data_IF_231269536237
#
_entry.id   IF_231269536237
#
_cell.length_a   1.000
_cell.length_b   1.000
_cell.length_c   1.000
_cell.angle_alpha   90.00
_cell.angle_beta   90.00
_cell.angle_gamma   90.00
#
_symmetry.space_group_name_H-M   'P 1'
#
loop_
_entity.id
_entity.type
_entity.pdbx_description
1 polymer ?
#
# COMPACT_ATOMS: atom_id res chain seq x y z
N UNK A 1 23.72 -15.50 3.06
CA UNK A 1 23.77 -14.24 1.75
C UNK A 1 22.06 -14.70 1.22
N UNK A 2 21.66 -13.42 0.75
CA UNK A 2 20.60 -12.94 0.08
C UNK A 2 20.50 -14.01 -1.46
N UNK A 3 19.32 -14.53 -1.99
CA UNK A 3 18.81 -15.25 -3.05
C UNK A 3 19.44 -14.27 -4.45
N UNK A 4 19.04 -12.61 -4.19
CA UNK A 4 18.36 -11.96 -4.86
C UNK A 4 19.14 -10.35 -4.60
N UNK A 5 19.06 -9.89 -5.44
CA UNK A 5 19.48 -8.64 -5.65
C UNK A 5 18.58 -7.42 -4.95
N UNK A 6 19.13 -6.58 -3.72
CA UNK A 6 18.25 -5.67 -3.07
C UNK A 6 18.69 -4.38 -3.48
N UNK A 7 17.43 -3.33 -3.34
CA UNK A 7 17.81 -2.05 -3.84
C UNK A 7 16.18 -1.35 -3.01
N UNK A 8 17.05 -0.82 -1.43
CA UNK A 8 16.09 -0.83 -0.60
C UNK A 8 15.31 0.61 -0.20
N UNK A 9 14.25 1.51 -0.39
CA UNK A 9 13.91 2.64 0.13
C UNK A 9 13.92 2.52 1.66
N UNK A 10 14.08 3.98 1.97
CA UNK A 10 13.54 4.64 3.51
C UNK A 10 12.52 4.82 3.62
N UNK A 11 11.67 4.11 4.20
CA UNK A 11 10.04 4.34 4.79
C UNK A 11 9.44 5.71 5.65
N UNK A 12 9.04 6.34 5.04
CA UNK A 12 8.53 7.75 5.94
C UNK A 12 7.76 7.59 7.26
N UNK A 13 7.40 6.42 7.10
CA UNK A 13 6.31 5.32 8.52
C UNK A 13 6.85 5.46 9.21
N UNK A 14 8.09 4.72 9.29
CA UNK A 14 9.06 4.40 10.10
C UNK A 14 10.05 5.03 10.51
N UNK A 15 10.42 6.35 10.00
CA UNK A 15 11.16 7.38 9.82
C UNK A 15 10.45 8.28 11.47
N UNK A 16 8.96 8.06 11.14
CA UNK A 16 7.99 9.65 11.52
C UNK A 16 8.00 8.46 12.98
N UNK A 17 7.43 7.17 12.83
CA UNK A 17 7.67 6.35 14.15
C UNK A 17 8.28 6.36 14.94
N UNK A 18 9.86 6.06 14.59
CA UNK A 18 11.01 6.41 15.34
C UNK A 18 11.80 7.97 16.25
N UNK A 19 11.06 8.90 15.59
CA UNK A 19 11.04 10.12 16.02
C UNK A 19 10.09 10.66 16.64
N UNK A 20 8.88 10.47 16.45
CA UNK A 20 7.82 10.82 16.81
C UNK A 20 7.16 10.07 17.87
N UNK A 21 7.19 8.58 17.34
CA UNK A 21 6.33 7.76 18.08
C UNK A 21 4.94 7.63 17.43
N UNK A 22 3.72 7.44 18.25
CA UNK A 22 2.57 7.39 17.50
C UNK A 22 1.81 8.69 17.43
N UNK A 23 2.85 9.57 17.55
CA UNK A 23 1.94 10.78 17.00
C UNK A 23 1.53 11.38 15.94
N UNK A 24 0.17 11.80 16.00
CA UNK A 24 -0.45 12.18 14.80
C UNK A 24 -0.69 14.10 14.34
N UNK A 25 0.50 14.54 14.89
CA UNK A 25 0.63 15.71 14.58
C UNK A 25 1.76 15.96 13.26
N UNK A 26 2.10 17.40 12.89
CA UNK A 26 2.71 17.91 12.55
C UNK A 26 4.23 17.74 13.37
N UNK A 27 5.51 17.83 12.73
CA UNK A 27 6.65 17.45 13.34
C UNK A 27 7.01 19.05 13.73
N UNK A 28 7.70 18.97 15.09
CA UNK A 28 8.76 20.12 15.07
C UNK A 28 9.56 20.03 14.28
N UNK A 29 10.39 21.31 14.11
CA UNK A 29 11.60 21.93 14.05
C UNK A 29 12.74 20.93 13.98
N UNK A 30 13.10 20.33 14.99
CA UNK A 30 14.19 19.06 15.84
C UNK A 30 13.18 17.88 15.47
N UNK A 31 12.04 17.35 15.62
CA UNK A 31 11.52 16.52 14.92
C UNK A 31 12.12 15.95 13.37
N UNK A 32 11.87 17.19 12.58
CA UNK A 32 12.02 16.86 11.37
C UNK A 32 13.28 17.37 11.14
N UNK A 33 14.12 17.95 11.41
CA UNK A 33 16.04 17.49 11.31
C UNK A 33 16.44 16.38 11.97
N UNK A 34 15.93 15.31 12.69
CA UNK A 34 15.90 14.44 13.32
C UNK A 34 15.57 13.25 11.88
N UNK A 35 14.30 13.11 11.18
CA UNK A 35 13.85 12.71 10.40
C UNK A 35 14.72 12.91 8.98
N UNK A 36 15.34 14.00 8.74
CA UNK A 36 16.20 14.16 7.90
C UNK A 36 17.67 13.26 8.30
N UNK A 37 17.86 13.70 9.29
CA UNK A 37 19.12 12.81 9.51
C UNK A 37 19.36 11.14 8.95
N UNK A 38 17.89 10.65 9.68
CA UNK A 38 17.75 9.34 9.22
C UNK A 38 17.41 9.21 7.91
N UNK A 39 17.15 9.49 7.18
CA UNK A 39 17.01 9.27 5.89
C UNK A 39 18.26 10.00 4.98
N UNK A 40 18.99 10.91 5.61
CA UNK A 40 20.28 10.96 5.36
C UNK A 40 21.50 10.02 5.11
N UNK A 41 21.39 9.65 6.57
CA UNK A 41 21.89 8.21 6.88
C UNK A 41 21.73 6.85 6.48
N UNK A 42 20.47 6.70 6.15
CA UNK A 42 19.96 5.55 5.07
C UNK A 42 20.12 5.80 3.77
N UNK A 43 20.36 6.48 2.79
CA UNK A 43 20.95 7.45 1.58
C UNK A 43 22.07 6.74 1.27
N UNK A 44 22.92 7.68 2.38
CA UNK A 44 24.57 7.44 2.63
C UNK A 44 25.11 5.85 2.60
N UNK A 45 24.12 4.97 3.36
CA UNK A 45 24.04 3.12 3.58
C UNK A 45 23.89 2.92 2.61
N UNK A 46 23.24 3.23 1.20
CA UNK A 46 22.97 2.13 0.08
C UNK A 46 21.55 2.32 -0.36
N UNK A 47 20.53 3.13 0.21
CA UNK A 47 19.32 3.05 0.13
C UNK A 47 19.02 3.85 -1.28
N UNK A 48 17.98 3.36 -2.52
CA UNK A 48 18.16 4.21 -3.43
C UNK A 48 17.23 4.90 -3.93
N UNK A 49 16.29 5.46 -2.26
CA UNK A 49 15.31 6.26 -2.42
C UNK A 49 14.45 6.41 -1.25
N UNK A 50 13.39 6.96 -1.15
CA UNK A 50 12.08 7.31 0.33
C UNK A 50 11.30 6.71 -0.87
N UNK A 51 10.68 5.99 0.54
CA UNK A 51 9.13 5.78 -0.12
C UNK A 51 8.52 6.25 1.20
N UNK A 52 6.78 6.77 0.61
CA UNK A 52 5.86 6.83 1.60
C UNK A 52 4.39 6.27 1.52
N UNK A 53 3.33 6.40 2.52
CA UNK A 53 2.57 5.50 2.51
C UNK A 53 1.41 6.41 3.10
N UNK A 54 0.24 6.95 2.35
CA UNK A 54 -0.01 7.75 2.40
C UNK A 54 -1.73 7.65 2.91
N UNK A 55 -1.95 6.47 3.08
CA UNK A 55 -3.02 6.26 3.54
C UNK A 55 -3.43 5.21 5.03
N UNK A 56 -2.65 5.47 5.65
CA UNK A 56 -2.14 5.02 6.54
C UNK A 56 -1.54 5.65 7.72
N UNK A 57 -2.03 5.32 8.81
CA UNK A 57 -0.92 5.64 10.02
C UNK A 57 0.37 5.32 9.75
N UNK A 58 1.53 6.11 10.62
CA UNK A 58 1.64 7.44 10.88
C UNK A 58 1.59 8.42 9.51
N UNK A 59 1.38 7.75 8.37
CA UNK A 59 2.14 8.34 7.03
C UNK A 59 1.18 9.52 6.76
N UNK A 60 -0.26 8.85 6.92
CA UNK A 60 -1.55 9.71 6.43
C UNK A 60 -1.47 11.13 7.52
N UNK A 61 -1.08 11.48 8.55
CA UNK A 61 -0.31 12.79 8.84
C UNK A 61 0.31 13.98 8.47
N UNK A 62 0.98 13.58 7.71
CA UNK A 62 2.32 14.23 6.81
C UNK A 62 1.75 15.53 5.66
N UNK A 63 1.99 16.30 6.06
CA UNK A 63 1.76 17.52 4.94
C UNK A 63 3.03 17.43 4.08
N UNK A 64 2.70 17.66 2.85
CA UNK A 64 3.15 17.98 1.34
C UNK A 64 4.40 18.39 2.04
N UNK A 65 4.49 19.11 2.76
CA UNK A 65 6.15 19.77 3.26
C UNK A 65 6.69 19.18 3.78
N UNK A 66 6.58 18.38 4.48
CA UNK A 66 7.17 17.47 5.22
C UNK A 66 7.68 16.32 4.16
N UNK A 67 6.71 16.43 3.76
CA UNK A 67 6.97 14.93 2.50
C UNK A 67 8.24 15.24 1.61
N UNK A 68 8.40 16.78 0.60
CA UNK A 68 9.26 17.39 0.16
C UNK A 68 10.87 17.61 0.67
N UNK A 69 10.25 18.04 2.21
CA UNK A 69 11.43 18.06 2.86
C UNK A 69 12.45 16.63 3.16
N UNK A 70 11.88 15.59 3.11
CA UNK A 70 12.43 14.16 3.17
C UNK A 70 12.92 13.80 2.16
N UNK A 71 12.00 13.72 1.16
CA UNK A 71 12.10 13.61 -0.42
C UNK A 71 13.38 14.44 -1.18
N UNK A 72 13.31 15.78 -0.57
CA UNK A 72 15.10 16.56 -1.25
C UNK A 72 16.01 16.21 -0.53
N UNK A 73 16.37 15.29 0.76
CA UNK A 73 17.16 14.73 1.17
C UNK A 73 17.59 13.26 0.24
N UNK A 74 16.55 12.66 -0.12
CA UNK A 74 17.05 11.56 -0.72
C UNK A 74 17.52 12.07 -2.26
N UNK A 75 17.01 13.11 -3.04
CA UNK A 75 17.59 13.57 -3.98
C UNK A 75 18.92 13.84 -3.91
N UNK A 76 19.35 14.41 -3.18
CA UNK A 76 21.04 15.03 -2.86
C UNK A 76 21.54 13.41 -3.20
N UNK A 77 21.36 12.72 -2.97
CA UNK A 77 21.76 10.95 -3.59
C UNK A 77 21.55 10.16 -4.60
N UNK A 78 21.00 10.96 -5.63
CA UNK A 78 20.47 10.42 -6.88
C UNK A 78 19.15 9.32 -6.29
N UNK A 79 18.60 9.31 -5.48
CA UNK A 79 17.50 8.48 -5.30
C UNK A 79 16.03 9.26 -5.65
N UNK A 80 15.02 7.89 -5.39
CA UNK A 80 13.88 8.19 -6.07
C UNK A 80 12.40 8.96 -4.62
N UNK A 81 11.38 8.94 -5.46
CA UNK A 81 10.44 8.88 -4.37
C UNK A 81 9.54 7.90 -5.20
N UNK A 82 9.36 6.91 -4.28
CA UNK A 82 8.49 6.01 -4.14
C UNK A 82 7.08 6.26 -3.62
N UNK A 83 5.54 6.52 -3.73
CA UNK A 83 4.66 6.52 -3.20
C UNK A 83 3.37 5.32 -3.12
N UNK A 84 2.93 4.94 -1.83
CA UNK A 84 1.47 4.25 -1.61
C UNK A 84 0.43 5.81 -1.69
N UNK A 85 0.03 6.34 -2.61
CA UNK A 85 -0.97 7.22 -2.47
C UNK A 85 -1.65 7.80 -1.55
N UNK A 86 -1.91 9.08 -1.11
CA UNK A 86 -3.05 9.17 0.11
C UNK A 86 -4.69 9.04 -0.48
N UNK A 87 -4.88 8.70 -1.25
CA UNK A 87 -6.23 8.44 -1.81
C UNK A 87 -6.27 8.02 -3.36
N UNK A 88 -7.00 7.01 -3.47
CA UNK A 88 -7.35 6.33 -4.61
C UNK A 88 -8.88 5.79 -5.37
N UNK A 89 -9.42 6.81 -4.39
CA UNK A 89 -11.21 6.90 -4.75
C UNK A 89 -11.61 8.26 -4.58
N UNK A 90 -12.32 9.13 -4.11
CA UNK A 90 -12.95 10.79 -4.98
C UNK A 90 -11.46 11.54 -4.63
N UNK A 91 -10.36 11.56 -4.06
CA UNK A 91 -9.61 12.40 -3.74
C UNK A 91 -8.31 11.97 -5.09
N UNK A 92 -8.81 10.76 -5.93
CA UNK A 92 -7.43 9.88 -6.48
C UNK A 92 -6.46 11.79 -7.17
N UNK A 93 -7.32 11.97 -8.24
CA UNK A 93 -6.78 12.92 -8.64
C UNK A 93 -5.52 14.21 -7.73
N UNK A 94 -6.72 14.73 -7.00
CA UNK A 94 -5.40 15.58 -5.63
C UNK A 94 -4.42 14.70 -4.85
N UNK A 95 -4.32 13.34 -4.90
CA UNK A 95 -3.51 12.47 -4.87
C UNK A 95 -2.35 12.20 -5.42
N UNK A 96 -3.01 12.10 -6.43
CA UNK A 96 -1.74 12.31 -7.83
C UNK A 96 -0.58 13.36 -8.21
N UNK A 97 -1.40 14.72 -7.46
CA UNK A 97 -0.95 15.49 -8.07
C UNK A 97 -0.18 16.26 -6.73
N UNK A 98 -0.38 15.83 -5.49
CA UNK A 98 0.36 16.15 -4.46
C UNK A 98 1.45 14.74 -4.58
N UNK A 99 1.88 13.78 -5.08
CA UNK A 99 2.71 13.02 -5.67
C UNK A 99 3.65 13.95 -6.57
N UNK A 100 3.49 14.13 -7.54
CA UNK A 100 3.61 14.77 -9.14
C UNK A 100 4.66 16.16 -7.74
N UNK A 101 3.93 16.96 -7.82
CA UNK A 101 4.57 17.98 -6.75
C UNK A 101 5.22 17.77 -5.74
N UNK A 102 5.34 16.67 -5.22
CA UNK A 102 6.65 16.47 -4.01
C UNK A 102 7.43 16.20 -5.46
N UNK A 103 7.99 15.18 -6.18
CA UNK A 103 8.59 15.21 -7.60
C UNK A 103 9.22 16.12 -7.82
N UNK A 104 8.17 17.37 -8.54
CA UNK A 104 8.87 18.60 -8.62
C UNK A 104 10.11 19.48 -7.88
N UNK A 105 9.03 19.40 -6.57
CA UNK A 105 9.85 20.47 -5.07
C UNK A 105 10.76 19.63 -5.08
N UNK A 106 10.93 18.49 -4.98
CA UNK A 106 12.24 17.71 -4.07
C UNK A 106 13.18 17.65 -5.64
N UNK A 107 13.08 17.25 -6.49
CA UNK A 107 13.69 17.41 -7.60
C UNK A 107 14.27 16.08 -8.16
N UNK A 108 13.80 14.70 -7.92
CA UNK A 108 14.18 13.70 -8.21
C UNK A 108 13.11 12.69 -8.57
N UNK A 109 13.29 11.19 -9.56
CA UNK A 109 12.17 10.65 -10.27
C UNK A 109 11.13 10.44 -9.32
N UNK A 110 9.94 10.20 -9.59
CA UNK A 110 9.02 9.13 -9.01
C UNK A 110 8.63 7.89 -9.24
N UNK A 111 7.91 7.03 -8.32
CA UNK A 111 7.44 5.52 -8.60
C UNK A 111 5.96 5.65 -7.82
N UNK A 112 4.97 5.72 -8.67
CA UNK A 112 3.26 5.85 -7.85
C UNK A 112 3.12 4.35 -7.99
N UNK A 113 3.32 3.72 -6.68
CA UNK A 113 3.38 2.70 -6.52
C UNK A 113 1.32 1.88 -6.90
N UNK A 114 1.20 0.94 -7.33
CA UNK A 114 -0.29 -0.03 -7.43
C UNK A 114 -1.24 1.11 -7.60
N UNK A 115 -0.97 1.89 -9.10
CA UNK A 115 -2.07 2.60 -9.05
C UNK A 115 -3.19 2.45 -10.03
N UNK A 116 -4.05 1.58 -9.37
CA UNK A 116 -5.12 1.55 -10.00
C UNK A 116 -6.45 2.11 -9.04
N UNK A 117 -7.85 2.51 -9.71
CA UNK A 117 -8.78 3.21 -8.84
C UNK A 117 -9.40 2.62 -7.99
N UNK A 118 -9.76 2.89 -7.17
CA UNK A 118 -10.77 1.74 -6.38
C UNK A 118 -12.12 2.05 -6.96
N UNK A 119 -12.92 0.87 -7.01
CA UNK A 119 -13.96 0.38 -7.65
C UNK A 119 -15.03 1.67 -7.61
N UNK A 120 -15.20 2.46 -6.22
CA UNK A 120 -15.96 3.34 -6.15
C UNK A 120 -15.61 5.11 -6.63
N UNK A 121 -14.01 5.25 -6.87
CA UNK A 121 -13.84 6.58 -7.69
C UNK A 121 -14.70 7.10 -8.77
N UNK A 122 -14.76 8.36 -8.75
CA UNK A 122 -15.94 9.05 -9.46
C UNK A 122 -15.67 8.59 -11.04
N UNK A 123 -16.25 7.85 -12.08
CA UNK A 123 -16.28 7.78 -13.30
C UNK A 123 -15.12 8.61 -14.18
N UNK A 124 -14.26 8.25 -14.98
CA UNK A 124 -13.56 9.10 -15.60
C UNK A 124 -12.32 9.62 -14.90
N UNK A 125 -11.97 9.47 -13.61
CA UNK A 125 -11.26 9.84 -12.69
C UNK A 125 -9.67 9.60 -13.17
N UNK A 126 -9.49 8.18 -13.23
CA UNK A 126 -8.79 7.01 -13.82
C UNK A 126 -8.02 7.82 -14.94
N UNK A 127 -8.55 7.73 -16.36
CA UNK A 127 -8.29 8.98 -17.38
C UNK A 127 -7.97 9.93 -17.11
N UNK A 128 -8.07 10.65 -16.49
CA UNK A 128 -7.49 12.12 -15.86
C UNK A 128 -6.25 12.21 -15.29
N UNK A 129 -5.86 10.79 -14.58
CA UNK A 129 -4.82 10.56 -13.53
C UNK A 129 -3.86 9.81 -14.63
N UNK A 130 -3.91 9.36 -15.20
CA UNK A 130 -3.35 9.36 -16.26
C UNK A 130 -2.72 10.06 -17.50
N UNK A 131 -3.64 10.98 -17.79
CA UNK A 131 -3.29 11.88 -18.85
C UNK A 131 -2.62 13.07 -17.75
N UNK A 132 -3.10 12.81 -16.31
CA UNK A 132 -1.90 13.95 -15.34
C UNK A 132 -0.16 13.36 -15.46
N UNK A 133 -0.21 12.06 -14.82
CA UNK A 133 0.56 11.76 -15.47
C UNK A 133 1.84 11.64 -16.28
N UNK A 134 0.66 11.46 -17.89
CA UNK A 134 1.50 11.51 -19.23
C UNK A 134 2.46 13.21 -19.47
N UNK A 135 1.07 13.88 -19.05
CA UNK A 135 1.16 14.97 -18.84
C UNK A 135 2.49 16.06 -18.26
N UNK A 136 2.89 15.35 -17.36
CA UNK A 136 4.03 15.66 -16.24
C UNK A 136 5.69 14.96 -16.66
N UNK A 137 5.03 13.72 -17.22
CA UNK A 137 6.55 13.55 -18.38
C UNK A 137 7.01 14.01 -19.87
N UNK A 138 5.53 14.41 -20.12
CA UNK A 138 6.20 14.59 -21.97
C UNK A 138 6.30 16.63 -21.89
N UNK A 139 5.48 17.47 -20.89
CA UNK A 139 5.44 18.75 -20.99
C UNK A 139 6.48 19.71 -20.01
N UNK A 140 6.24 18.51 -18.58
CA UNK A 140 6.97 18.98 -17.63
C UNK A 140 8.77 18.35 -17.38
N UNK A 141 8.73 17.57 -18.19
CA UNK A 141 10.28 16.62 -18.28
C UNK A 141 10.34 15.84 -16.80
N UNK A 142 9.46 15.60 -16.10
CA UNK A 142 9.43 14.88 -15.19
C UNK A 142 9.40 12.88 -15.09
N UNK A 143 10.38 12.81 -15.01
CA UNK A 143 10.68 11.27 -14.79
C UNK A 143 9.51 10.95 -13.59
N UNK A 144 8.45 10.09 -14.30
CA UNK A 144 7.57 9.64 -13.22
C UNK A 144 7.27 7.91 -13.82
N UNK A 145 8.03 6.81 -12.98
CA UNK A 145 7.02 5.62 -13.46
C UNK A 145 5.50 5.32 -12.03
N UNK A 146 4.88 4.32 -13.06
CA UNK A 146 4.05 3.39 -12.43
C UNK A 146 4.09 1.98 -12.22
N UNK A 147 3.67 1.31 -11.29
CA UNK A 147 3.46 0.01 -11.36
C UNK A 147 2.40 -0.55 -10.84
N UNK A 148 1.75 -2.02 -11.10
CA UNK A 148 1.03 -2.51 -10.45
C UNK A 148 1.44 -4.19 -10.71
N UNK A 149 0.79 -4.64 -9.53
CA UNK A 149 0.32 -6.48 -9.77
C UNK A 149 -0.77 -6.29 -10.77
N UNK A 150 -0.44 -7.95 -11.33
CA UNK A 150 -1.73 -8.42 -12.40
C UNK A 150 -2.91 -9.43 -11.80
N UNK A 151 -3.11 -8.52 -10.57
CA UNK A 151 -4.45 -9.06 -9.65
C UNK A 151 -5.74 -7.90 -9.86
N UNK A 152 -7.08 -8.69 -10.18
CA UNK A 152 -8.29 -7.51 -9.33
C UNK A 152 -8.25 -7.18 -7.88
N UNK A 153 -7.82 -8.65 -7.73
CA UNK A 153 -7.74 -8.03 -5.95
C UNK A 153 -6.64 -8.17 -5.02
N UNK A 154 -5.70 -7.62 -4.00
CA UNK A 154 -5.16 -7.03 -3.15
C UNK A 154 -4.91 -7.14 -1.68
N UNK A 155 -3.75 -6.77 -1.15
CA UNK A 155 -4.20 -7.25 0.19
C UNK A 155 -4.20 -6.21 0.80
N UNK A 156 -5.15 -6.26 1.87
CA UNK A 156 -4.94 -5.44 3.53
C UNK A 156 -5.04 -6.15 4.72
N UNK A 157 -4.51 -5.30 5.62
CA UNK A 157 -4.63 -5.38 6.95
C UNK A 157 -6.08 -5.19 8.06
N UNK A 158 -6.50 -6.00 8.23
CA UNK A 158 -8.31 -6.34 8.70
C UNK A 158 -8.26 -5.28 9.84
N UNK A 159 -7.11 -4.80 10.87
CA UNK A 159 -7.07 -3.79 11.26
C UNK A 159 -7.51 -2.29 10.55
N UNK A 160 -7.25 -2.41 9.23
CA UNK A 160 -7.47 -0.98 8.21
C UNK A 160 -9.27 -0.86 8.35
N UNK A 161 -9.71 -2.25 8.50
CA UNK A 161 -11.30 -1.73 9.00
C UNK A 161 -11.60 -1.45 9.78
N UNK A 162 -11.05 -1.29 10.85
CA UNK A 162 -11.56 -0.21 11.88
C UNK A 162 -10.91 1.49 12.00
N UNK A 163 -11.83 2.23 12.75
CA UNK A 163 -11.48 3.36 12.55
C UNK A 163 -9.81 3.61 13.11
N UNK A 164 -8.68 4.62 12.70
CA UNK A 164 -7.19 4.54 13.11
C UNK A 164 -6.97 4.99 14.76
N UNK A 165 -7.93 5.27 15.16
CA UNK A 165 -8.00 5.45 16.81
C UNK A 165 -7.97 4.40 17.41
N UNK A 166 -8.76 3.12 17.29
CA UNK A 166 -8.56 1.65 17.77
C UNK A 166 -7.33 1.07 17.84
N UNK A 167 -6.68 0.93 16.46
CA UNK A 167 -5.39 0.79 16.32
C UNK A 167 -3.76 1.62 16.30
N UNK A 168 -4.16 2.85 16.54
CA UNK A 168 -2.73 3.86 17.15
C UNK A 168 -2.45 3.71 18.63
N UNK A 169 -1.17 3.81 18.54
CA UNK A 169 -0.64 3.80 20.06
C UNK A 169 0.33 2.76 20.27
N UNK A 170 0.42 2.67 21.62
CA UNK A 170 1.12 1.56 22.38
C UNK A 170 0.28 0.22 21.91
N UNK A 171 0.90 -0.81 21.54
CA UNK A 171 0.51 -1.72 21.80
C UNK A 171 -0.37 -2.44 22.50
N UNK A 172 -0.08 -2.20 23.83
CA UNK A 172 -0.79 -2.89 25.09
C UNK A 172 -2.27 -1.57 24.89
N UNK A 173 -1.98 -0.71 24.80
CA UNK A 173 -3.32 0.02 24.53
C UNK A 173 -4.25 -0.25 23.66
N UNK A 174 -3.76 -0.72 22.08
CA UNK A 174 -4.87 -1.34 21.48
C UNK A 174 -4.99 -2.32 21.16
N UNK A 175 -4.62 -3.21 22.37
CA UNK A 175 -5.24 -4.51 22.78
C UNK A 175 -5.96 -3.95 24.10
N UNK A 176 -5.81 -3.77 24.55
CA UNK A 176 -7.08 -2.99 25.68
C UNK A 176 -8.39 -2.58 24.97
N UNK A 177 -8.00 -1.38 23.79
CA UNK A 177 -9.28 -1.22 23.11
C UNK A 177 -9.96 -2.28 22.15
N UNK A 178 -8.89 -3.70 21.80
CA UNK A 178 -9.73 -4.19 21.01
C UNK A 178 -10.78 -4.99 21.48
N UNK A 179 -10.46 -5.49 23.09
CA UNK A 179 -10.81 -6.06 24.31
C UNK A 179 -12.47 -5.72 24.94
N UNK A 180 -12.70 -4.06 24.43
CA UNK A 180 -13.17 -3.68 25.00
C UNK A 180 -14.63 -3.75 24.16
N UNK A 181 -16.28 -3.83 25.10
CA UNK A 181 -16.90 -3.93 24.37
C UNK A 181 -17.77 -2.80 24.17
N UNK A 182 -17.17 -1.51 24.97
CA UNK A 182 -17.49 -0.28 24.73
C UNK A 182 -17.02 0.27 23.10
N UNK A 183 -15.61 -0.10 23.15
CA UNK A 183 -15.03 -0.14 21.99
C UNK A 183 -15.62 -0.86 20.45
N UNK A 184 -15.78 -1.74 20.60
CA UNK A 184 -17.17 -2.64 19.55
C UNK A 184 -18.58 -1.64 19.47
N UNK A 185 -19.27 -1.19 20.52
CA UNK A 185 -20.13 0.23 20.20
C UNK A 185 -20.26 1.18 19.49
N UNK A 186 -18.83 1.88 20.16
CA UNK A 186 -18.54 3.37 19.65
C UNK A 186 -18.14 3.26 18.07
N UNK A 187 -18.05 1.68 17.67
CA UNK A 187 -17.56 1.63 16.19
C UNK A 187 -18.79 1.06 15.18
N UNK A 188 -19.84 0.87 15.58
CA UNK A 188 -20.74 0.28 14.96
C UNK A 188 -21.07 1.19 13.89
N UNK A 189 -21.66 2.91 14.15
CA UNK A 189 -21.66 3.67 12.80
C UNK A 189 -20.33 3.96 11.80
N UNK A 190 -19.15 3.42 12.46
CA UNK A 190 -18.18 3.75 11.34
C UNK A 190 -18.24 2.19 10.14
N UNK A 191 -18.79 1.31 10.50
CA UNK A 191 -19.56 -0.09 9.50
C UNK A 191 -21.18 0.56 8.45
N UNK A 192 -21.62 1.31 9.51
CA UNK A 192 -22.77 1.39 8.67
C UNK A 192 -22.87 2.68 7.81
N UNK A 193 -21.82 3.85 8.24
CA UNK A 193 -21.62 4.93 7.44
C UNK A 193 -20.53 5.07 7.23
N UNK A 194 -20.04 4.05 6.36
CA UNK A 194 -18.50 3.91 6.04
C UNK A 194 -17.95 5.87 4.89
N UNK A 195 -16.85 6.06 5.75
CA UNK A 195 -16.05 6.82 5.21
C UNK A 195 -14.52 6.34 5.15
N UNK A 196 -14.33 4.86 5.34
CA UNK A 196 -12.63 4.41 4.85
C UNK A 196 -12.68 4.05 4.13
N UNK A 197 -12.05 3.91 3.37
CA UNK A 197 -11.28 3.63 2.09
C UNK A 197 -11.56 2.34 1.67
N UNK A 198 -11.33 1.10 2.77
CA UNK A 198 -11.76 -0.26 2.37
C UNK A 198 -13.19 -0.38 2.75
N UNK A 199 -14.02 0.21 3.30
CA UNK A 199 -15.67 -0.30 4.03
C UNK A 199 -16.39 0.11 2.43
N UNK A 200 -15.86 1.63 2.02
CA UNK A 200 -16.99 1.72 0.81
C UNK A 200 -16.60 0.88 0.04
N UNK A 201 -15.47 -0.21 -0.39
CA UNK A 201 -15.65 -1.24 -1.30
C UNK A 201 -16.78 -2.25 -1.30
N UNK A 202 -17.48 -1.30 -0.39
CA UNK A 202 -18.53 -2.85 -0.17
C UNK A 202 -19.18 -3.32 1.31
N UNK A 203 -20.15 -4.18 0.97
CA UNK A 203 -20.43 -5.09 1.88
C UNK A 203 -19.50 -5.73 2.91
N UNK A 204 -19.02 -6.49 3.91
CA UNK A 204 -18.27 -7.39 4.63
C UNK A 204 -18.03 -9.18 3.82
N UNK A 205 -19.05 -9.24 3.16
CA UNK A 205 -19.30 -10.31 2.06
C UNK A 205 -18.22 -10.40 1.38
N UNK A 206 -17.47 -8.96 0.55
CA UNK A 206 -16.41 -9.00 -0.16
C UNK A 206 -15.13 -8.85 0.42
N UNK A 207 -14.99 -9.12 1.78
CA UNK A 207 -13.44 -9.02 2.42
C UNK A 207 -13.38 -10.53 2.44
N UNK A 208 -11.97 -10.88 1.85
CA UNK A 208 -11.71 -12.37 2.58
C UNK A 208 -10.58 -12.18 3.83
N UNK A 209 -10.43 -12.84 4.49
CA UNK A 209 -9.48 -13.47 5.41
C UNK A 209 -8.73 -14.23 4.66
N UNK A 210 -7.01 -13.60 4.61
CA UNK A 210 -6.04 -14.44 4.10
C UNK A 210 -4.53 -14.82 5.07
N UNK A 211 -4.78 -13.93 5.97
CA UNK A 211 -3.78 -14.73 6.64
C UNK A 211 -4.47 -14.20 8.57
N UNK A 212 -4.33 -15.44 9.49
CA UNK A 212 -4.30 -15.28 10.68
C UNK A 212 -3.53 -16.76 11.74
N UNK A 213 -2.79 -15.97 12.40
CA UNK A 213 -2.37 -16.84 13.10
C UNK A 213 -3.20 -17.73 14.01
N UNK A 214 -4.00 -17.14 15.04
CA UNK A 214 -4.52 -17.62 15.94
C UNK A 214 -5.76 -18.46 14.83
N UNK A 215 -6.58 -18.32 14.04
CA UNK A 215 -7.39 -19.15 13.26
C UNK A 215 -7.04 -19.28 11.56
N UNK A 216 -6.06 -19.99 11.43
CA UNK A 216 -5.67 -20.61 10.07
C UNK A 216 -7.21 -21.10 9.14
N UNK A 217 -7.52 -21.85 10.14
CA UNK A 217 -9.35 -22.26 9.97
C UNK A 217 -10.07 -21.40 9.33
N UNK A 218 -9.89 -20.55 9.32
CA UNK A 218 -10.65 -19.43 8.68
C UNK A 218 -10.23 -18.91 7.71
N UNK A 219 -8.56 -18.96 6.99
CA UNK A 219 -8.50 -18.37 5.83
C UNK A 219 -9.47 -19.28 4.69
N UNK A 220 -9.91 -17.88 3.52
CA UNK A 220 -10.26 -18.63 2.22
C UNK A 220 -12.09 -17.71 3.22
N UNK A 221 -12.72 -17.55 4.23
CA UNK A 221 -13.55 -17.38 4.01
C UNK A 221 -13.68 -15.66 4.41
N UNK A 222 -15.50 -15.51 4.00
CA UNK A 222 -15.06 -14.04 4.05
C UNK A 222 -16.33 -13.41 5.49
N UNK A 223 -16.47 -12.22 5.92
CA UNK A 223 -16.48 -11.87 7.11
C UNK A 223 -17.30 -11.80 7.81
N UNK A 224 -18.83 -12.27 6.65
CA UNK A 224 -20.24 -12.51 7.39
C UNK A 224 -20.16 -13.77 7.20
N UNK A 225 -19.53 -14.86 7.02
CA UNK A 225 -19.48 -15.96 7.28
C UNK A 225 -18.60 -16.34 8.28
N UNK A 226 -17.37 -15.75 8.84
CA UNK A 226 -16.84 -16.09 10.02
C UNK A 226 -17.88 -15.78 11.08
N UNK A 227 -18.43 -14.18 10.96
CA UNK A 227 -19.41 -13.80 12.21
C UNK A 227 -20.22 -15.27 12.21
N UNK A 228 -21.02 -16.04 11.37
CA UNK A 228 -21.73 -16.84 11.73
C UNK A 228 -20.80 -18.14 12.62
N UNK A 229 -19.86 -18.01 12.05
CA UNK A 229 -19.03 -19.60 12.82
C UNK A 229 -18.78 -19.24 14.20
N UNK A 230 -18.56 -18.01 14.27
CA UNK A 230 -18.26 -17.30 15.65
C UNK A 230 -19.74 -16.75 16.56
N UNK A 231 -20.38 -17.02 15.85
CA UNK A 231 -21.74 -16.64 16.13
C UNK A 231 -22.39 -15.23 16.93
N UNK A 232 -21.36 -14.45 16.11
CA UNK A 232 -21.22 -13.25 16.59
C UNK A 232 -21.67 -12.25 14.86
N UNK A 233 -21.92 -10.89 15.34
CA UNK A 233 -22.14 -10.26 14.81
C UNK A 233 -20.84 -9.96 13.90
N UNK A 234 -20.38 -8.95 12.44
CA UNK A 234 -19.40 -8.85 11.58
C UNK A 234 -18.73 -8.12 12.26
N UNK A 235 -19.06 -6.71 13.07
CA UNK A 235 -18.11 -6.02 13.57
C UNK A 235 -17.45 -6.52 14.84
N UNK A 236 -18.46 -7.20 15.85
CA UNK A 236 -17.58 -7.85 16.55
C UNK A 236 -16.43 -8.49 16.28
N UNK A 237 -17.46 -9.56 15.19
CA UNK A 237 -16.04 -10.57 14.24
C UNK A 237 -14.72 -9.94 14.38
N UNK A 238 -14.54 -8.97 13.22
CA UNK A 238 -13.57 -8.05 12.96
C UNK A 238 -12.39 -7.79 14.29
N UNK A 239 -13.25 -7.30 15.64
CA UNK A 239 -12.58 -7.26 16.99
C UNK A 239 -12.10 -8.73 17.69
N UNK A 240 -12.60 -9.17 17.40
CA UNK A 240 -12.55 -10.67 18.01
C UNK A 240 -11.14 -11.56 16.94
N UNK A 241 -11.20 -11.25 15.56
CA UNK A 241 -9.74 -11.95 14.29
C UNK A 241 -8.54 -10.99 14.90
N UNK A 242 -8.96 -10.25 15.29
CA UNK A 242 -7.96 -9.02 15.15
C UNK A 242 -7.10 -9.06 16.70
N UNK A 243 -7.86 -9.39 17.94
CA UNK A 243 -8.13 -9.99 18.66
C UNK A 243 -6.98 -11.05 18.76
N UNK A 244 -7.44 -11.89 18.34
CA UNK A 244 -6.60 -13.25 18.98
C UNK A 244 -5.46 -13.81 18.52
N UNK A 245 -4.78 -12.96 17.51
CA UNK A 245 -3.58 -12.68 17.02
C UNK A 245 -2.55 -11.65 18.26
N UNK A 246 -3.61 -10.80 19.12
CA UNK A 246 -2.53 -10.42 20.32
C UNK A 246 -1.56 -9.41 19.81
N UNK A 247 -0.44 -9.56 20.07
CA UNK A 247 0.86 -8.37 19.74
C UNK A 247 0.91 -8.29 18.16
N UNK A 248 0.42 -9.44 17.36
CA UNK A 248 0.56 -9.45 15.82
C UNK A 248 -0.34 -9.29 15.29
N UNK A 249 -1.35 -8.34 16.00
CA UNK A 249 -2.93 -7.90 15.07
C UNK A 249 -2.50 -7.62 14.09
N UNK A 250 -1.13 -6.32 13.42
CA UNK A 250 -1.54 -6.06 11.95
C UNK A 250 -1.04 -7.32 11.39
N UNK A 251 -1.03 -8.64 11.69
CA UNK A 251 -0.65 -9.60 10.95
C UNK A 251 -1.88 -10.29 10.45
N UNK A 252 -3.38 -9.91 10.67
CA UNK A 252 -4.45 -10.43 10.50
C UNK A 252 -4.91 -9.40 9.00
N UNK A 253 -4.26 -10.70 8.00
CA UNK A 253 -4.64 -10.32 6.54
C UNK A 253 -6.00 -10.55 5.79
N UNK A 254 -6.29 -9.31 5.10
CA UNK A 254 -7.18 -9.67 4.20
C UNK A 254 -6.93 -9.55 2.64
N UNK A 255 -7.74 -10.17 2.02
CA UNK A 255 -7.73 -9.79 0.17
C UNK A 255 -9.27 -9.03 0.44
N UNK A 256 -9.39 -7.83 -0.86
CA UNK A 256 -10.44 -7.13 -1.05
C UNK A 256 -10.36 -6.96 -2.57
N UNK A 257 -11.62 -6.07 -3.70
CA UNK A 257 -10.98 -5.68 -4.26
C UNK A 257 -10.09 -4.34 -4.48
N UNK A 258 -9.19 -5.31 -5.48
CA UNK A 258 -8.07 -3.83 -5.59
C UNK A 258 -8.42 -2.86 -6.48
N UNK A 259 -8.73 -3.00 -7.77
CA UNK A 259 -9.41 -2.40 -9.20
C UNK A 259 -10.58 -3.66 -9.88
N UNK A 260 -11.11 -3.16 -10.75
CA UNK A 260 -11.87 -3.72 -11.44
C UNK A 260 -10.73 -4.32 -12.67
N UNK A 261 -11.65 -5.22 -13.12
CA UNK A 261 -10.43 -5.58 -15.13
C UNK A 261 -10.42 -4.63 -15.62
N UNK A 262 -11.38 -4.06 -16.21
CA UNK A 262 -11.19 -2.70 -17.25
C UNK A 262 -10.32 -1.78 -16.46
N UNK A 263 -10.32 -1.08 -15.32
CA UNK A 263 -9.00 -0.57 -14.31
C UNK A 263 -7.45 -1.06 -14.60
N UNK A 264 -7.44 -2.05 -14.27
CA UNK A 264 -5.98 -2.69 -13.95
C UNK A 264 -5.91 -3.15 -15.28
N UNK A 265 -6.50 -3.83 -16.59
CA UNK A 265 -6.07 -3.55 -18.02
C UNK A 265 -5.99 -2.12 -18.67
N UNK A 266 -6.22 -1.37 -18.21
CA UNK A 266 -6.09 -0.19 -18.66
C UNK A 266 -4.81 0.41 -17.87
N UNK A 267 -4.74 0.43 -16.58
CA UNK A 267 -3.43 0.39 -16.02
C UNK A 267 -1.84 -0.49 -16.94
N UNK A 268 -2.10 -2.07 -16.70
CA UNK A 268 -1.49 -2.57 -17.69
C UNK A 268 -0.73 -1.98 -18.86
N UNK A 269 -1.51 -1.34 -19.79
CA UNK A 269 -1.76 -1.00 -21.13
C UNK A 269 -1.16 0.06 -21.11
N UNK A 270 -0.82 0.82 -19.98
CA UNK A 270 -0.02 2.02 -20.48
C UNK A 270 1.32 1.61 -20.03
N UNK A 271 2.16 2.40 -21.16
CA UNK A 271 3.65 1.84 -21.82
C UNK A 271 4.26 2.40 -20.33
N UNK A 272 4.59 3.13 -19.30
CA UNK A 272 5.11 2.88 -18.00
C UNK A 272 4.85 2.24 -16.62
N UNK A 273 4.04 1.83 -17.38
CA UNK A 273 3.52 0.66 -16.20
C UNK A 273 4.35 -0.54 -15.67
N UNK A 274 5.17 -0.77 -15.04
CA UNK A 274 6.43 -1.98 -14.64
C UNK A 274 4.90 -2.88 -13.52
N UNK A 275 5.15 -4.05 -13.83
CA UNK A 275 4.85 -5.31 -13.08
C UNK A 275 5.42 -5.54 -12.06
N UNK A 276 5.10 -5.43 -10.60
CA UNK A 276 5.45 -5.88 -9.44
C UNK A 276 4.33 -6.73 -8.64
N UNK A 277 4.85 -7.32 -7.25
CA UNK A 277 4.20 -8.57 -6.51
C UNK A 277 3.24 -7.97 -5.71
N UNK A 278 3.35 -6.25 -4.99
CA UNK A 278 2.83 -6.16 -3.70
C UNK A 278 2.92 -7.23 -2.75
N UNK A 279 3.59 -7.78 -2.70
CA UNK A 279 3.87 -9.23 -1.78
C UNK A 279 5.01 -8.87 -0.92
N UNK A 280 5.24 -10.12 0.31
CA UNK A 280 6.15 -10.14 1.14
C UNK A 280 7.21 -11.24 0.80
N UNK A 281 8.11 -11.43 1.37
CA UNK A 281 8.85 -12.81 1.18
C UNK A 281 8.87 -13.30 1.99
N UNK A 282 7.99 -14.58 1.58
CA UNK A 282 7.91 -16.05 2.81
C UNK A 282 8.23 -16.89 2.72
N UNK A 283 8.50 -17.65 3.76
CA UNK A 283 9.07 -19.27 3.58
C UNK A 283 7.87 -20.28 3.40
N UNK A 284 8.13 -21.55 2.96
CA UNK A 284 7.40 -22.34 3.17
C UNK A 284 7.26 -23.29 4.35
N UNK A 285 8.30 -22.82 5.28
CA UNK A 285 8.96 -23.50 6.81
C UNK A 285 9.15 -22.44 7.88
N UNK A 286 8.95 -22.59 8.82
CA UNK A 286 9.32 -22.01 9.60
C UNK A 286 8.46 -20.90 9.92
N UNK A 287 8.44 -19.45 10.66
CA UNK A 287 7.75 -18.37 11.56
C UNK A 287 6.74 -17.78 10.71
N UNK A 288 7.01 -18.06 9.29
CA UNK A 288 6.36 -17.53 7.68
C UNK A 288 5.88 -18.78 6.78
N UNK A 289 5.48 -19.53 7.45
CA UNK A 289 5.11 -20.44 6.60
C UNK A 289 3.66 -20.56 5.84
N UNK A 290 3.02 -19.58 6.99
CA UNK A 290 1.08 -19.20 6.96
C UNK A 290 0.93 -18.17 6.90
N UNK A 291 1.91 -17.25 6.47
CA UNK A 291 1.28 -15.92 6.22
C UNK A 291 1.50 -15.35 4.84
N UNK A 292 0.07 -15.10 4.54
CA UNK A 292 0.05 -14.68 2.60
C UNK A 292 -0.58 -13.46 3.16
N UNK A 293 -0.14 -12.33 2.37
CA UNK A 293 -0.02 -11.13 2.48
C UNK A 293 -0.98 -10.92 0.94
N UNK A 294 -0.56 -11.08 -0.06
CA UNK A 294 -1.16 -11.27 -1.46
C UNK A 294 -0.71 -12.34 -2.44
N UNK A 295 -1.63 -12.73 -2.86
CA UNK A 295 -1.44 -13.86 -3.73
C UNK A 295 0.15 -13.61 -4.61
N UNK A 296 0.09 -12.45 -5.21
CA UNK A 296 0.89 -12.21 -6.62
C UNK A 296 2.56 -12.27 -5.39
N UNK A 297 2.33 -12.43 -4.23
CA UNK A 297 3.50 -12.95 -3.82
C UNK A 297 4.23 -14.03 -4.36
N UNK A 298 3.57 -14.86 -4.50
CA UNK A 298 4.13 -15.96 -5.46
C UNK A 298 3.94 -16.02 -6.96
N UNK A 299 4.71 -16.00 -7.87
CA UNK A 299 4.07 -16.39 -9.20
C UNK A 299 3.56 -14.97 -9.88
N UNK A 300 3.67 -13.76 -9.63
CA UNK A 300 3.02 -12.88 -10.65
C UNK A 300 3.80 -12.50 -11.72
N UNK A 301 5.02 -13.10 -12.56
CA UNK A 301 5.36 -12.66 -13.15
C UNK A 301 4.76 -13.74 -14.53
N UNK A 302 5.28 -15.05 -13.68
CA UNK A 302 4.65 -16.25 -14.28
C UNK A 302 2.49 -16.15 -15.17
N UNK A 303 2.23 -15.77 -13.82
CA UNK A 303 0.43 -15.36 -14.24
C UNK A 303 0.70 -14.04 -15.35
N UNK A 304 1.39 -13.43 -14.65
CA UNK A 304 1.70 -11.87 -16.10
C UNK A 304 1.21 -13.06 -17.51
N UNK A 305 2.60 -13.22 -17.78
CA UNK A 305 2.90 -14.01 -18.91
C UNK A 305 1.66 -15.45 -19.43
N UNK A 306 1.53 -15.97 -18.52
CA UNK A 306 0.24 -16.57 -18.92
C UNK A 306 -1.04 -15.82 -19.22
N UNK A 307 -1.75 -15.11 -18.46
CA UNK A 307 -2.63 -14.88 -17.99
C UNK A 307 -2.60 -13.34 -19.68
N UNK A 308 -1.48 -13.05 -19.75
CA UNK A 308 -1.88 -11.70 -20.82
C UNK A 308 -0.79 -11.62 -21.79
N UNK A 309 -0.20 -12.72 -22.09
CA UNK A 309 0.66 -12.90 -22.99
C UNK A 309 -0.03 -14.43 -23.95
N UNK A 310 -0.20 -15.46 -23.25
CA UNK A 310 -0.13 -16.62 -23.69
C UNK A 310 -2.14 -16.52 -23.81
N UNK A 311 -3.00 -16.37 -23.45
CA UNK A 311 -4.18 -16.47 -22.83
C UNK A 311 -5.04 -15.65 -24.07
N UNK A 312 -4.90 -14.68 -23.23
CA UNK A 312 -5.51 -13.24 -23.94
C UNK A 312 -4.65 -12.53 -25.16
N UNK A 313 -3.06 -12.74 -25.11
CA UNK A 313 -2.35 -11.58 -25.89
C UNK A 313 -2.92 -10.32 -26.18
N UNK A 314 -2.75 -10.11 -24.84
CA UNK A 314 -2.48 -8.33 -24.87
C UNK A 314 -1.14 -8.25 -25.11
N UNK A 315 0.05 -8.14 -24.71
CA UNK A 315 1.03 -7.77 -25.03
C UNK A 315 1.90 -9.05 -25.50
N UNK A 316 2.70 -8.52 -26.41
CA UNK A 316 4.28 -9.74 -27.32
C UNK A 316 4.40 -10.03 -25.52
N UNK A 317 5.55 -11.27 -26.12
CA UNK A 317 6.83 -11.81 -24.60
C UNK A 317 7.67 -10.45 -24.77
N UNK A 318 8.43 -10.09 -25.75
CA UNK A 318 9.30 -8.77 -25.35
C UNK A 318 8.61 -7.48 -24.52
N UNK A 319 7.36 -7.34 -24.66
CA UNK A 319 7.05 -5.83 -23.77
C UNK A 319 6.35 -6.50 -22.78
N UNK A 320 6.04 -7.65 -22.27
CA UNK A 320 6.07 -8.16 -20.97
C UNK A 320 7.37 -8.75 -20.54
N UNK A 321 8.25 -8.94 -21.09
CA UNK A 321 9.60 -8.99 -20.48
C UNK A 321 10.14 -7.60 -19.74
N UNK A 322 9.87 -6.76 -20.92
CA UNK A 322 10.11 -4.98 -20.54
C UNK A 322 9.62 -5.01 -19.34
N UNK A 323 8.33 -5.07 -19.16
CA UNK A 323 7.54 -4.67 -17.98
C UNK A 323 7.78 -5.20 -16.95
N UNK A 324 8.78 -6.00 -16.66
CA UNK A 324 9.50 -6.44 -15.58
C UNK A 324 10.59 -6.85 -15.20
N UNK A 325 11.82 -5.95 -15.96
CA UNK A 325 13.03 -5.92 -16.45
C UNK A 325 13.59 -4.46 -15.94
N UNK A 326 13.46 -3.84 -17.72
CA UNK A 326 14.38 -2.48 -17.76
C UNK A 326 13.52 -1.44 -17.33
N UNK A 327 11.99 -1.96 -17.83
CA UNK A 327 11.45 -0.31 -17.36
C UNK A 327 11.31 -0.38 -15.58
N UNK A 328 11.44 -1.25 -14.70
CA UNK A 328 11.55 -1.14 -13.32
C UNK A 328 13.17 -0.99 -12.51
N UNK A 329 13.84 -1.15 -13.45
CA UNK A 329 14.97 -0.69 -13.53
C UNK A 329 15.70 0.48 -14.28
N UNK A 330 15.09 0.89 -14.85
CA UNK A 330 15.34 2.46 -15.47
C UNK A 330 14.12 3.19 -14.28
N UNK A 331 12.97 2.94 -13.76
CA UNK A 331 12.39 3.35 -13.16
C UNK A 331 12.96 3.62 -11.33
N UNK A 332 13.86 2.72 -10.86
CA UNK A 332 14.36 3.02 -9.62
C UNK A 332 15.53 3.49 -9.93
N UNK A 333 16.03 3.95 -11.29
CA UNK A 333 17.37 4.24 -11.21
C UNK A 333 18.48 3.20 -10.68
N UNK A 334 18.42 1.97 -11.44
CA UNK A 334 19.23 1.21 -11.30
C UNK A 334 19.98 0.71 -12.56
N UNK A 335 21.25 1.18 -13.07
CA UNK A 335 22.11 0.74 -14.00
C UNK A 335 23.07 0.24 -14.29
#
# INVERSE_FOLDING_TARGET
GLSANVAPLVPHGTVRLFVMGQSTVKPSKAELEQMKSLVEEAMTAGAVGFSSGLEYSPGMYADEDELVALAAVSAKHGGIYASHIRNRGEQFKEAVEEALSICRRAGLPGQLSHLAPRPYAPDGTFDHVLEMVNRAREEENLTVGIDTFPDEWGPGMVVALLPPWVYEGERQEVLQRLESPETVEKCRDHFSDPTNYLLRLGGLEKFYLSSSIAHPELVGKNFVEIGHMFNCDPVECIFRLVLADGVDFYNVMLRHIFATRLELEKLLMDPYCSIESDGVVTATDGPLSNFTMNRSSFGYTIRFIEEYVIHRNIFSLEEAIRKMTSLPADSAGLS
#
